data_IF_445775681027
#
_entry.id   IF_445775681027
#
_cell.length_a   1.000
_cell.length_b   1.000
_cell.length_c   1.000
_cell.angle_alpha   90.00
_cell.angle_beta   90.00
_cell.angle_gamma   90.00
#
_symmetry.space_group_name_H-M   'P 1'
#
loop_
_entity.id
_entity.type
_entity.pdbx_description
1 polymer ?
#
# COMPACT_ATOMS: atom_id res chain seq x y z
N UNK A 1 14.78 -16.73 -15.77
CA UNK A 1 13.96 -16.64 -14.42
C UNK A 1 13.79 -15.61 -13.63
N UNK A 2 15.10 -14.73 -13.71
CA UNK A 2 14.89 -13.57 -12.96
C UNK A 2 13.98 -12.14 -13.43
N UNK A 3 13.72 -12.23 -14.43
CA UNK A 3 12.69 -11.65 -15.27
C UNK A 3 11.57 -11.50 -14.62
N UNK A 4 10.76 -12.36 -14.10
CA UNK A 4 9.26 -12.42 -13.66
C UNK A 4 9.17 -11.24 -12.44
N UNK A 5 10.49 -11.42 -11.73
CA UNK A 5 10.22 -10.51 -10.71
C UNK A 5 10.68 -9.22 -10.70
N UNK A 6 11.25 -8.29 -11.72
CA UNK A 6 11.60 -7.32 -12.36
C UNK A 6 10.39 -6.36 -12.43
N UNK A 7 9.51 -6.83 -12.67
CA UNK A 7 7.95 -5.50 -12.63
C UNK A 7 7.87 -5.97 -10.98
N UNK A 8 7.02 -6.80 -10.29
CA UNK A 8 7.16 -6.38 -9.37
C UNK A 8 8.19 -5.50 -8.35
N UNK A 9 9.04 -5.41 -8.50
CA UNK A 9 10.38 -4.99 -7.61
C UNK A 9 10.08 -3.37 -8.16
N UNK A 10 9.71 -3.04 -9.74
CA UNK A 10 9.89 -1.85 -10.12
C UNK A 10 8.66 -1.11 -9.69
N UNK A 11 7.20 -1.78 -9.46
CA UNK A 11 6.30 -1.65 -9.30
C UNK A 11 6.44 -0.95 -7.56
N UNK A 12 6.63 -1.69 -6.71
CA UNK A 12 7.14 -2.07 -5.40
C UNK A 12 8.02 -0.52 -4.98
N UNK A 13 8.83 -0.17 -5.43
CA UNK A 13 10.28 0.58 -5.28
C UNK A 13 9.20 2.41 -5.79
N UNK A 14 8.37 2.09 -7.37
CA UNK A 14 7.68 3.40 -7.83
C UNK A 14 6.89 3.95 -6.51
N UNK A 15 6.05 2.74 -6.16
CA UNK A 15 4.60 3.44 -4.72
C UNK A 15 5.36 3.69 -3.73
N UNK A 16 6.50 3.01 -3.28
CA UNK A 16 7.17 3.33 -1.95
C UNK A 16 7.75 4.66 -2.26
N UNK A 17 8.53 4.84 -3.03
CA UNK A 17 9.22 6.68 -3.62
C UNK A 17 7.56 7.58 -3.65
N UNK A 18 6.34 7.06 -4.45
CA UNK A 18 5.35 8.19 -4.10
C UNK A 18 5.07 8.68 -3.08
N UNK A 19 5.18 7.58 -1.62
CA UNK A 19 5.13 7.97 -0.57
C UNK A 19 5.84 8.90 0.46
N UNK A 20 7.34 9.23 -0.20
CA UNK A 20 8.32 9.50 0.27
C UNK A 20 8.14 11.22 -0.77
N UNK A 21 7.59 11.25 -1.57
CA UNK A 21 7.34 12.62 -2.47
C UNK A 21 5.90 13.43 -1.43
N UNK A 22 5.16 12.58 -1.06
CA UNK A 22 3.77 13.23 -0.23
C UNK A 22 4.98 13.91 0.89
N UNK A 23 5.35 13.91 1.83
CA UNK A 23 6.43 14.75 2.46
C UNK A 23 7.09 15.32 2.31
N UNK A 24 7.81 15.26 0.91
CA UNK A 24 8.06 16.76 -0.03
C UNK A 24 7.22 17.54 -0.16
N UNK A 25 6.57 17.24 -0.57
CA UNK A 25 5.00 18.03 -0.92
C UNK A 25 4.66 19.02 0.75
N UNK A 26 4.21 18.16 1.18
CA UNK A 26 4.00 18.80 2.82
C UNK A 26 4.71 19.74 3.13
N UNK A 27 6.32 19.50 3.29
CA UNK A 27 7.20 20.32 3.66
C UNK A 27 7.40 21.49 2.66
N UNK A 28 7.43 21.41 1.45
CA UNK A 28 7.09 22.43 0.00
C UNK A 28 5.83 23.35 -0.23
N UNK A 29 5.03 23.23 0.68
CA UNK A 29 3.52 23.26 0.84
C UNK A 29 3.46 24.36 2.14
N UNK A 30 3.51 25.76 1.36
CA UNK A 30 3.41 27.05 2.27
C UNK A 30 1.60 27.08 2.56
N UNK A 31 1.04 26.78 3.47
CA UNK A 31 -0.76 26.93 4.18
C UNK A 31 -0.57 28.50 4.29
N UNK A 32 -1.85 29.13 3.87
CA UNK A 32 -2.35 30.71 4.42
C UNK A 32 -3.65 30.21 4.42
N UNK A 33 -3.65 29.63 6.18
CA UNK A 33 -4.67 29.64 6.91
C UNK A 33 -4.55 28.85 8.31
N UNK A 34 -5.73 29.65 8.67
CA UNK A 34 -5.91 28.87 10.13
C UNK A 34 -5.75 27.15 10.13
N UNK A 35 -5.01 26.26 10.82
CA UNK A 35 -5.47 24.83 10.63
C UNK A 35 -6.51 24.33 11.33
N UNK A 36 -7.22 23.84 10.58
CA UNK A 36 -8.55 23.06 10.94
C UNK A 36 -8.58 21.14 10.74
N UNK A 37 -7.60 20.90 11.01
CA UNK A 37 -7.16 19.43 10.95
C UNK A 37 -7.77 18.87 12.23
N UNK A 38 -8.20 19.53 13.47
CA UNK A 38 -8.67 18.44 14.78
C UNK A 38 -9.69 18.44 14.14
N UNK A 39 -10.41 18.39 13.81
CA UNK A 39 -12.07 18.04 13.61
C UNK A 39 -12.10 16.85 12.69
N UNK A 40 -10.80 16.70 11.85
CA UNK A 40 -10.74 15.73 10.58
C UNK A 40 -9.93 14.42 11.30
N UNK A 41 -9.13 14.77 12.17
CA UNK A 41 -7.78 13.96 12.61
C UNK A 41 -8.63 12.74 13.36
N UNK A 42 -9.90 12.23 14.06
CA UNK A 42 -10.27 11.37 14.22
C UNK A 42 -10.97 10.45 13.37
N UNK A 43 -11.61 10.90 12.32
CA UNK A 43 -12.71 10.14 11.46
C UNK A 43 -11.48 9.73 10.16
N UNK A 44 -10.00 10.48 10.25
CA UNK A 44 -9.05 10.04 9.01
C UNK A 44 -8.43 8.94 10.07
N UNK A 45 -7.64 9.10 11.50
CA UNK A 45 -7.50 8.09 11.56
C UNK A 45 -8.01 6.85 11.58
N UNK A 46 -9.52 6.76 11.91
CA UNK A 46 -10.12 5.68 12.22
C UNK A 46 -10.19 4.77 10.63
N UNK A 47 -10.52 5.78 9.66
CA UNK A 47 -10.55 5.43 8.14
C UNK A 47 -8.78 5.11 7.68
N UNK A 48 -7.80 5.48 8.03
CA UNK A 48 -6.17 4.72 8.26
C UNK A 48 -6.67 3.34 9.06
N UNK A 49 -6.96 3.17 9.89
CA UNK A 49 -7.15 1.89 10.75
C UNK A 49 -7.68 0.82 10.05
N UNK A 50 -8.92 0.88 9.66
CA UNK A 50 -9.71 0.02 8.83
C UNK A 50 -8.50 0.19 7.59
N UNK A 51 -8.20 0.81 6.86
CA UNK A 51 -7.68 0.75 5.55
C UNK A 51 -6.59 -0.04 5.84
N UNK A 52 -5.51 0.27 6.95
CA UNK A 52 -4.56 -0.45 6.76
C UNK A 52 -4.45 -2.01 7.07
N UNK A 53 -5.87 -2.46 7.79
CA UNK A 53 -6.49 -3.36 8.52
C UNK A 53 -6.59 -4.45 6.81
N UNK A 54 -7.60 -3.85 5.86
CA UNK A 54 -7.63 -4.08 5.21
C UNK A 54 -6.55 -4.85 3.88
N UNK A 55 -5.74 -3.80 4.39
CA UNK A 55 -4.58 -3.81 3.23
C UNK A 55 -3.83 -5.66 3.72
N UNK A 56 -4.04 -5.32 5.01
CA UNK A 56 -3.41 -7.13 5.28
C UNK A 56 -4.56 -8.25 5.16
N UNK A 57 -5.41 -7.88 4.86
CA UNK A 57 -6.80 -9.32 4.52
C UNK A 57 -6.73 -9.38 3.26
N UNK A 58 -6.80 -8.46 2.65
CA UNK A 58 -7.38 -8.21 1.06
C UNK A 58 -6.34 -9.21 0.18
N UNK A 59 -5.13 -9.43 0.38
CA UNK A 59 -4.19 -10.18 -0.29
C UNK A 59 -4.52 -11.74 0.26
N UNK A 60 -5.02 -11.91 1.10
CA UNK A 60 -5.40 -13.60 1.62
C UNK A 60 -7.14 -13.96 1.05
N UNK A 61 -7.94 -12.84 0.70
CA UNK A 61 -8.98 -13.32 0.39
C UNK A 61 -9.07 -13.42 -1.62
N UNK A 62 -8.18 -13.07 -1.85
CA UNK A 62 -7.60 -13.12 -3.65
C UNK A 62 -6.76 -14.92 -4.05
N UNK A 63 -6.36 -14.85 -2.71
CA UNK A 63 -6.01 -16.27 -2.62
C UNK A 63 -6.46 -17.46 -2.60
N UNK A 64 -7.55 -17.33 -1.50
CA UNK A 64 -8.93 -18.16 -1.06
C UNK A 64 -9.74 -18.44 -2.70
N UNK A 65 -9.57 -17.46 -3.07
CA UNK A 65 -11.00 -17.56 -4.34
C UNK A 65 -9.79 -18.19 -5.76
N UNK A 66 -8.64 -18.85 -5.85
CA UNK A 66 -8.14 -19.18 -6.62
C UNK A 66 -8.46 -20.89 -6.25
N UNK A 67 -8.38 -21.38 -4.86
CA UNK A 67 -8.68 -22.55 -4.74
C UNK A 67 -10.15 -23.21 -4.95
N UNK A 68 -10.83 -22.65 -5.34
CA UNK A 68 -11.90 -22.89 -5.44
C UNK A 68 -12.64 -23.06 -7.26
N UNK A 69 -11.50 -22.45 -7.96
CA UNK A 69 -11.59 -22.79 -9.41
C UNK A 69 -10.47 -23.68 -10.04
N UNK A 70 -9.61 -24.63 -9.05
CA UNK A 70 -8.82 -25.16 -9.62
C UNK A 70 -9.05 -26.66 -9.93
N UNK A 71 -9.93 -26.99 -11.18
CA UNK A 71 -9.55 -28.20 -11.93
C UNK A 71 -8.70 -28.08 -13.39
N UNK A 72 -8.41 -26.73 -13.88
CA UNK A 72 -8.20 -26.29 -15.54
C UNK A 72 -6.48 -25.87 -14.95
N UNK A 73 -5.33 -26.49 -15.75
CA UNK A 73 -4.35 -26.31 -16.31
C UNK A 73 -3.70 -24.79 -16.13
N UNK A 74 -3.58 -24.53 -15.24
CA UNK A 74 -3.46 -22.81 -15.25
C UNK A 74 -1.88 -22.55 -16.21
N UNK A 75 -1.66 -21.71 -17.19
CA UNK A 75 -0.60 -21.45 -17.43
C UNK A 75 0.35 -20.31 -16.68
N UNK A 76 1.26 -21.05 -16.68
CA UNK A 76 2.57 -19.81 -15.94
C UNK A 76 2.28 -18.37 -15.95
N UNK A 77 1.63 -17.82 -16.83
CA UNK A 77 1.22 -16.42 -17.17
C UNK A 77 0.07 -16.27 -16.49
N UNK A 78 -0.63 -16.47 -16.03
CA UNK A 78 -1.97 -16.09 -15.41
C UNK A 78 -1.44 -16.38 -13.61
N UNK A 79 -0.05 -17.21 -13.31
CA UNK A 79 -0.18 -16.88 -12.09
C UNK A 79 0.71 -15.76 -11.72
N UNK A 80 1.31 -15.76 -12.86
CA UNK A 80 2.03 -14.11 -12.36
C UNK A 80 1.33 -13.19 -12.45
N UNK A 81 0.38 -12.85 -13.26
CA UNK A 81 -0.59 -12.31 -13.36
C UNK A 81 -1.44 -11.71 -12.28
N UNK A 82 -2.08 -12.78 -11.69
CA UNK A 82 -2.52 -12.87 -10.06
C UNK A 82 -1.62 -12.75 -8.97
N UNK A 83 -0.40 -12.80 -8.95
CA UNK A 83 0.72 -12.88 -8.06
C UNK A 83 0.63 -10.81 -7.94
N UNK A 84 1.19 -10.22 -9.63
CA UNK A 84 1.02 -8.51 -9.71
C UNK A 84 -0.38 -8.19 -9.12
N UNK A 85 -1.44 -8.62 -9.21
CA UNK A 85 -2.80 -7.02 -9.13
C UNK A 85 -2.85 -7.66 -7.49
N UNK A 86 -2.41 -8.87 -6.85
CA UNK A 86 -2.58 -9.17 -5.15
C UNK A 86 -1.83 -8.17 -4.61
N UNK A 87 -0.57 -7.98 -5.29
CA UNK A 87 0.36 -7.18 -4.89
C UNK A 87 0.18 -5.44 -5.11
N UNK A 88 -0.41 -5.16 -6.15
CA UNK A 88 -0.65 -4.03 -6.63
C UNK A 88 -1.89 -3.74 -5.56
N UNK A 89 -2.53 -4.49 -5.73
CA UNK A 89 -3.95 -4.07 -4.49
C UNK A 89 -3.60 -3.76 -3.08
N UNK A 90 -2.55 -4.50 -2.52
CA UNK A 90 -2.39 -4.51 -1.07
C UNK A 90 -1.21 -3.11 -0.81
N UNK A 91 -0.21 -3.09 -2.01
CA UNK A 91 0.00 -1.69 -2.23
C UNK A 91 -0.36 -0.29 -2.16
N UNK A 92 -1.57 -0.12 -3.00
CA UNK A 92 -2.20 0.91 -3.05
C UNK A 92 -3.31 1.19 -1.97
N UNK A 93 -3.50 -0.33 -0.96
CA UNK A 93 -4.72 -0.17 0.40
C UNK A 93 -3.59 0.69 0.92
N UNK A 94 -2.03 0.61 1.46
CA UNK A 94 -1.19 0.96 2.33
C UNK A 94 -1.11 2.07 1.85
N UNK A 95 -0.78 3.03 0.73
CA UNK A 95 -0.47 4.41 0.25
C UNK A 95 -1.73 5.06 0.55
N UNK A 96 -2.77 4.18 0.24
CA UNK A 96 -4.09 5.12 1.29
C UNK A 96 -4.05 5.58 2.19
N UNK A 97 -3.12 4.91 3.27
CA UNK A 97 -2.98 5.23 4.15
C UNK A 97 -2.34 6.40 4.81
N UNK A 98 -1.08 6.61 3.63
CA UNK A 98 0.14 7.90 3.56
C UNK A 98 -1.09 9.16 2.78
N UNK A 99 -1.91 8.95 1.98
CA UNK A 99 -2.95 9.93 1.50
C UNK A 99 -3.51 10.62 2.44
N UNK A 100 -4.20 9.56 3.34
CA UNK A 100 -5.12 9.59 4.75
C UNK A 100 -4.48 10.73 5.82
N UNK A 101 -2.61 10.33 5.83
CA UNK A 101 -1.66 11.55 6.57
C UNK A 101 -1.65 12.80 5.72
N UNK A 102 -1.34 12.60 4.18
CA UNK A 102 -1.17 13.95 3.78
C UNK A 102 -2.04 14.72 3.74
N UNK A 103 -3.47 14.77 3.68
CA UNK A 103 -4.67 15.50 3.74
C UNK A 103 -4.75 15.73 5.02
N UNK A 104 -4.27 15.68 6.16
CA UNK A 104 -4.02 15.80 7.63
C UNK A 104 -2.79 16.84 7.36
N UNK A 105 -1.73 16.64 6.68
CA UNK A 105 -0.79 17.52 6.10
C UNK A 105 -0.61 18.45 5.22
N UNK A 106 -1.69 18.84 4.29
CA UNK A 106 -2.10 19.26 4.22
C UNK A 106 -3.43 20.50 4.40
N UNK A 107 -3.71 20.04 5.58
CA UNK A 107 -4.83 21.03 6.86
C UNK A 107 -3.99 21.45 7.85
N UNK A 108 -2.61 21.56 7.56
CA UNK A 108 -1.61 22.52 8.52
C UNK A 108 -1.63 21.25 10.17
N UNK A 109 -1.55 19.80 10.10
CA UNK A 109 -1.71 19.18 10.99
C UNK A 109 -0.52 19.04 11.03
N UNK A 110 0.59 19.32 12.40
CA UNK A 110 1.74 18.86 12.79
C UNK A 110 2.44 17.78 12.08
N UNK A 111 3.68 17.95 11.80
CA UNK A 111 4.54 16.61 11.49
C UNK A 111 4.47 15.31 12.87
N UNK A 112 4.57 15.37 13.35
CA UNK A 112 4.04 14.47 14.55
C UNK A 112 2.81 13.76 14.60
N UNK A 113 1.30 14.46 14.43
CA UNK A 113 0.28 13.65 14.02
C UNK A 113 0.74 12.76 12.41
N UNK A 114 1.06 13.36 11.49
CA UNK A 114 1.25 12.95 10.36
C UNK A 114 2.07 11.96 9.95
N UNK A 115 3.26 11.49 10.54
CA UNK A 115 3.93 10.89 11.01
C UNK A 115 3.98 9.61 11.26
N UNK A 116 2.72 8.86 11.62
CA UNK A 116 2.51 7.97 12.11
C UNK A 116 1.54 7.07 11.00
N UNK A 117 0.94 8.21 9.96
CA UNK A 117 0.42 7.43 8.51
C UNK A 117 1.50 6.48 7.82
N UNK A 118 2.23 7.61 8.10
CA UNK A 118 3.60 7.55 7.07
C UNK A 118 4.71 6.09 7.15
N UNK A 119 4.50 6.47 8.42
CA UNK A 119 5.52 5.21 9.08
C UNK A 119 4.49 3.51 9.00
N UNK A 120 3.23 3.74 9.33
CA UNK A 120 1.99 2.88 8.76
C UNK A 120 2.25 1.76 7.90
N UNK A 121 2.43 2.83 6.71
CA UNK A 121 2.39 2.58 5.34
C UNK A 121 4.10 1.88 4.90
N UNK A 122 5.02 2.35 5.55
CA UNK A 122 5.81 1.96 5.00
C UNK A 122 6.33 0.47 5.59
N UNK A 123 6.31 0.03 6.75
CA UNK A 123 6.06 -1.04 7.44
C UNK A 123 5.04 -1.86 6.71
N UNK A 124 3.62 -1.43 5.78
CA UNK A 124 2.99 -2.45 5.19
C UNK A 124 3.89 -2.80 4.10
N UNK A 125 4.60 -1.72 3.56
CA UNK A 125 4.82 -1.99 2.03
C UNK A 125 6.12 -2.72 2.39
N UNK A 126 6.97 -2.63 3.14
CA UNK A 126 8.09 -3.32 3.67
C UNK A 126 7.76 -5.01 4.11
N UNK A 127 6.99 -4.64 4.55
CA UNK A 127 6.23 -6.49 4.80
C UNK A 127 5.97 -6.97 3.15
N UNK A 128 5.75 -6.22 2.79
CA UNK A 128 5.40 -7.00 1.00
C UNK A 128 6.36 -6.57 -0.36
N UNK A 129 7.82 -6.70 -0.13
CA UNK A 129 8.79 -6.56 -0.52
C UNK A 129 8.69 -7.96 -1.61
N UNK A 130 8.46 -7.83 -2.94
CA UNK A 130 8.48 -8.76 -3.60
C UNK A 130 9.64 -9.98 -3.48
N UNK A 131 9.86 -11.03 -2.89
CA UNK A 131 10.46 -12.16 -3.16
C UNK A 131 10.30 -13.41 -3.99
N UNK A 132 11.25 -14.25 -4.24
CA UNK A 132 10.62 -15.61 -5.44
C UNK A 132 10.15 -16.58 -4.05
N UNK A 133 10.71 -16.43 -3.13
CA UNK A 133 9.76 -17.20 -1.93
C UNK A 133 8.33 -17.39 -1.93
N UNK A 134 7.39 -15.67 -2.05
CA UNK A 134 6.17 -15.78 -1.93
C UNK A 134 6.13 -15.75 -3.51
N UNK A 135 6.51 -15.75 -4.81
CA UNK A 135 5.86 -16.29 -5.79
C UNK A 135 5.85 -18.03 -5.93
N UNK A 136 6.89 -18.68 -5.60
CA UNK A 136 6.94 -19.73 -5.45
C UNK A 136 5.45 -20.51 -4.33
N UNK A 137 5.40 -19.83 -3.64
CA UNK A 137 4.06 -19.99 -2.78
C UNK A 137 2.68 -19.93 -3.35
N UNK A 138 3.07 -19.12 -4.49
CA UNK A 138 1.62 -18.26 -5.40
C UNK A 138 1.56 -19.41 -6.28
N UNK A 139 2.61 -19.90 -6.23
CA UNK A 139 2.32 -21.59 -7.57
C UNK A 139 2.24 -22.90 -7.39
N UNK A 140 2.43 -22.45 -6.07
CA UNK A 140 1.44 -24.08 -4.97
C UNK A 140 0.80 -24.28 -4.95
#
# INVERSE_FOLDING_TARGET
MAGQLAVPRILWVALFISTLLYLVVIELTILEGEPSWQGLFLPLALAGVVTAGASLVAPRILLRQRTTKSTEEYSSTQVAGAYLISLILAMALAEAVAILGLILGILGAPVTVVMPFFVVTWILMLLRFPTQEKLDEFRA
#
